data_IF_709042155448
#
_entry.id   IF_709042155448
#
_cell.length_a   1.000
_cell.length_b   1.000
_cell.length_c   1.000
_cell.angle_alpha   90.00
_cell.angle_beta   90.00
_cell.angle_gamma   90.00
#
_symmetry.space_group_name_H-M   'P 1'
#
loop_
_entity.id
_entity.type
_entity.pdbx_description
1 polymer ?
#
# COMPACT_ATOMS: atom_id res chain seq x y z
N UNK A 1 -3.69 -3.08 11.77
CA UNK A 1 -3.44 -4.82 12.09
C UNK A 1 -1.77 -5.15 12.33
N UNK A 2 -1.49 -6.16 13.14
CA UNK A 2 0.01 -6.53 13.66
C UNK A 2 1.29 -6.03 12.63
N UNK A 3 2.34 -5.59 13.06
CA UNK A 3 3.40 -5.69 12.39
C UNK A 3 3.99 -6.45 11.86
N UNK A 4 4.13 -6.56 10.66
CA UNK A 4 4.51 -8.00 10.07
C UNK A 4 3.31 -8.09 9.00
N UNK A 5 2.35 -7.59 9.25
CA UNK A 5 0.95 -8.05 7.91
C UNK A 5 1.49 -8.12 6.33
N UNK A 6 1.54 -9.16 6.31
CA UNK A 6 1.82 -8.91 4.51
C UNK A 6 0.35 -8.44 3.51
N UNK A 7 0.65 -7.30 2.86
CA UNK A 7 -0.41 -6.97 1.67
C UNK A 7 -1.61 -7.73 1.88
N UNK A 8 -1.26 -9.03 1.06
CA UNK A 8 -2.45 -10.30 0.58
C UNK A 8 -3.08 -10.47 1.91
N UNK A 9 -2.63 -10.71 2.73
CA UNK A 9 -3.44 -10.73 4.22
C UNK A 9 -4.29 -9.41 4.81
N UNK A 10 -3.91 -8.14 4.48
CA UNK A 10 -4.32 -6.96 4.66
C UNK A 10 -5.79 -6.72 3.90
N UNK A 11 -5.77 -7.42 2.80
CA UNK A 11 -6.84 -6.96 1.84
C UNK A 11 -7.70 -8.23 2.17
N UNK A 12 -7.76 -9.65 2.48
CA UNK A 12 -8.57 -10.49 2.54
C UNK A 12 -8.89 -9.55 4.06
N UNK A 13 -8.23 -9.57 5.12
CA UNK A 13 -8.81 -8.34 6.09
C UNK A 13 -9.55 -7.58 5.81
N UNK A 14 -9.59 -6.28 5.25
CA UNK A 14 -10.29 -5.19 4.80
C UNK A 14 -11.41 -5.61 4.32
N UNK A 15 -11.43 -6.64 3.40
CA UNK A 15 -12.64 -7.06 2.98
C UNK A 15 -13.64 -7.46 3.37
N UNK A 16 -13.26 -8.73 4.48
CA UNK A 16 -14.11 -9.14 5.25
C UNK A 16 -14.54 -8.31 6.95
N UNK A 17 -14.00 -7.04 6.52
CA UNK A 17 -14.34 -6.61 7.92
C UNK A 17 -15.53 -5.42 7.11
N UNK A 18 -15.39 -4.97 5.85
CA UNK A 18 -16.50 -4.46 4.88
C UNK A 18 -17.45 -5.24 4.73
N UNK A 19 -17.94 -6.63 4.30
CA UNK A 19 -18.81 -7.41 4.68
C UNK A 19 -19.39 -7.19 6.09
N UNK A 20 -18.47 -7.50 7.00
CA UNK A 20 -19.11 -7.62 8.55
C UNK A 20 -20.54 -6.21 8.46
N UNK A 21 -18.82 -4.93 8.55
CA UNK A 21 -19.89 -3.42 8.51
C UNK A 21 -21.51 -3.50 7.41
N UNK A 22 -21.40 -4.44 6.36
CA UNK A 22 -22.45 -4.33 5.83
C UNK A 22 -23.53 -5.22 5.84
N UNK A 23 -23.43 -6.20 7.38
CA UNK A 23 -24.40 -6.59 7.94
C UNK A 23 -26.26 -6.32 7.36
N UNK A 24 -27.14 -7.09 7.10
CA UNK A 24 -28.65 -6.74 6.47
C UNK A 24 -28.75 -5.82 5.64
N UNK A 25 -27.27 -5.19 4.44
CA UNK A 25 -27.44 -4.54 3.89
C UNK A 25 -27.22 -5.01 2.41
N UNK A 26 -27.53 -3.90 1.37
CA UNK A 26 -27.40 -4.58 -0.34
C UNK A 26 -26.29 -3.61 -0.56
N UNK A 27 -25.05 -4.09 -1.05
CA UNK A 27 -23.62 -3.25 -1.29
C UNK A 27 -23.08 -3.58 -2.16
N UNK A 28 -22.45 -2.58 -3.03
CA UNK A 28 -21.19 -3.15 -4.27
C UNK A 28 -20.22 -2.76 -3.36
N UNK A 29 -19.12 -4.05 -3.52
CA UNK A 29 -17.81 -3.61 -3.57
C UNK A 29 -16.85 -3.93 -3.79
N UNK A 30 -15.72 -2.85 -4.42
CA UNK A 30 -14.95 -3.06 -5.20
C UNK A 30 -13.30 -3.52 -4.76
N UNK A 31 -12.27 -4.19 -5.36
CA UNK A 31 -11.27 -4.66 -5.03
C UNK A 31 -10.48 -4.81 -5.76
N UNK A 32 -9.16 -4.28 -5.29
CA UNK A 32 -8.00 -4.32 -7.01
C UNK A 32 -7.23 -5.51 -6.40
N UNK A 33 -7.46 -6.60 -5.37
CA UNK A 33 -6.56 -7.37 -5.17
C UNK A 33 -7.28 -8.76 -5.70
N UNK A 34 -7.01 -8.98 -6.92
CA UNK A 34 -7.72 -10.11 -8.07
C UNK A 34 -7.71 -11.97 -6.90
N UNK A 35 -6.98 -11.80 -5.94
CA UNK A 35 -6.86 -13.08 -5.57
C UNK A 35 -8.38 -13.04 -4.41
N UNK A 36 -8.32 -11.87 -3.69
CA UNK A 36 -9.29 -11.61 -2.45
C UNK A 36 -11.01 -11.79 -3.67
N UNK A 37 -10.70 -11.06 -4.94
CA UNK A 37 -11.84 -11.34 -5.40
C UNK A 37 -11.91 -12.87 -5.54
N UNK A 38 -11.32 -13.69 -5.99
CA UNK A 38 -11.38 -15.34 -6.64
C UNK A 38 -11.89 -16.07 -5.20
N UNK A 39 -10.66 -15.98 -4.04
CA UNK A 39 -11.22 -16.22 -2.97
C UNK A 39 -12.63 -16.69 -2.58
N UNK A 40 -12.91 -14.93 -2.55
CA UNK A 40 -14.89 -14.46 -2.17
C UNK A 40 -15.77 -15.52 -3.13
N UNK A 41 -15.60 -15.74 -4.54
CA UNK A 41 -16.24 -16.44 -5.56
C UNK A 41 -16.44 -18.04 -5.81
N UNK A 42 -14.84 -18.45 -4.92
CA UNK A 42 -14.40 -19.81 -5.21
C UNK A 42 -15.71 -20.31 -3.61
N UNK A 43 -16.56 -21.58 -4.54
CA UNK A 43 -17.45 -22.17 -3.33
C UNK A 43 -16.81 -22.30 -2.00
N UNK A 44 -17.12 -22.31 -1.03
CA UNK A 44 -16.96 -22.72 0.39
C UNK A 44 -16.95 -24.15 0.82
N UNK A 45 -17.34 -25.11 -0.12
CA UNK A 45 -17.24 -26.94 -0.39
C UNK A 45 -16.03 -27.24 -0.84
N UNK A 46 -15.36 -25.83 -1.46
CA UNK A 46 -13.84 -26.41 -2.16
C UNK A 46 -13.09 -26.46 -1.16
N UNK A 47 -13.15 -24.94 -0.32
CA UNK A 47 -12.34 -24.50 0.89
C UNK A 47 -12.10 -25.93 1.98
N UNK A 48 -13.25 -26.52 1.95
CA UNK A 48 -14.06 -27.52 3.39
C UNK A 48 -13.43 -28.72 2.82
N UNK A 49 -13.65 -29.18 1.52
CA UNK A 49 -13.61 -30.34 1.08
C UNK A 49 -11.72 -30.69 0.72
N UNK A 50 -11.10 -29.90 0.93
CA UNK A 50 -9.65 -29.47 0.27
C UNK A 50 -9.00 -29.58 1.85
N UNK A 51 -10.02 -29.54 3.05
CA UNK A 51 -8.86 -29.07 4.18
C UNK A 51 -8.58 -27.98 4.39
N UNK A 52 -8.20 -27.07 3.87
CA UNK A 52 -7.28 -25.71 3.34
C UNK A 52 -5.93 -26.25 3.21
N UNK A 53 -5.24 -27.73 2.46
CA UNK A 53 -4.54 -28.07 2.67
C UNK A 53 -3.77 -28.07 1.22
N UNK A 54 -2.79 -27.63 1.04
CA UNK A 54 -1.73 -27.92 -0.45
C UNK A 54 -1.67 -29.14 -0.41
N UNK A 55 -1.28 -29.40 -1.90
CA UNK A 55 -0.96 -30.70 -2.65
C UNK A 55 0.18 -31.37 -1.54
N UNK A 56 1.30 -30.40 -1.19
CA UNK A 56 1.98 -31.37 -0.27
C UNK A 56 1.59 -31.14 1.52
N UNK A 57 -0.05 -31.26 1.59
CA UNK A 57 -0.46 -31.82 3.03
C UNK A 57 0.21 -30.41 4.26
N UNK A 58 0.42 -29.16 3.79
CA UNK A 58 0.56 -27.99 4.72
C UNK A 58 -0.77 -27.07 4.52
N UNK A 59 -0.87 -26.65 5.12
CA UNK A 59 -2.19 -25.90 5.10
C UNK A 59 -1.61 -24.38 4.15
N UNK A 60 -3.05 -24.08 3.27
CA UNK A 60 -2.85 -22.94 2.79
C UNK A 60 -2.79 -21.43 3.35
N UNK A 61 -1.47 -21.18 2.99
CA UNK A 61 -1.36 -19.87 4.01
C UNK A 61 -2.73 -18.82 4.04
N UNK A 62 -2.29 -18.26 4.91
CA UNK A 62 -3.69 -17.21 5.57
C UNK A 62 -5.13 -17.56 5.43
N UNK A 63 -4.85 -19.07 5.86
CA UNK A 63 -6.01 -20.50 6.14
C UNK A 63 -7.41 -19.39 6.96
N UNK A 64 -7.22 -18.99 8.25
CA UNK A 64 -8.00 -18.05 9.01
C UNK A 64 -8.87 -16.72 8.48
N UNK A 65 -8.28 -16.34 7.72
CA UNK A 65 -8.32 -15.06 7.20
C UNK A 65 -9.53 -15.39 5.51
N UNK A 66 -8.43 -16.87 5.03
CA UNK A 66 -9.60 -17.05 4.28
C UNK A 66 -11.28 -17.69 4.61
N UNK A 67 -11.22 -18.27 5.68
CA UNK A 67 -12.42 -19.21 6.21
C UNK A 67 -13.34 -17.92 6.62
N UNK A 68 -12.75 -16.70 7.63
CA UNK A 68 -13.54 -15.26 7.91
C UNK A 68 -13.85 -14.47 6.88
N UNK A 69 -13.20 -14.28 5.52
CA UNK A 69 -13.96 -13.81 5.07
C UNK A 69 -15.24 -14.96 3.85
N UNK A 70 -14.83 -16.22 3.80
CA UNK A 70 -16.00 -17.36 3.41
C UNK A 70 -17.37 -17.46 4.34
N UNK A 71 -17.03 -17.06 5.70
CA UNK A 71 -17.88 -16.89 6.59
C UNK A 71 -18.62 -15.37 6.19
N UNK A 72 -18.16 -14.06 6.50
CA UNK A 72 -18.45 -12.49 6.51
C UNK A 72 -19.54 -12.58 5.05
N UNK A 73 -19.14 -13.32 3.91
CA UNK A 73 -19.77 -13.16 2.80
C UNK A 73 -20.94 -13.40 2.79
N UNK A 74 -21.36 -13.86 3.25
CA UNK A 74 -22.97 -14.40 3.83
C UNK A 74 -24.24 -13.32 4.61
N UNK A 75 -23.36 -12.47 5.28
CA UNK A 75 -23.73 -11.26 6.19
C UNK A 75 -24.54 -10.03 5.28
N UNK A 76 -24.06 -9.86 4.61
CA UNK A 76 -24.84 -8.71 4.06
C UNK A 76 -26.43 -9.74 3.23
N UNK A 77 -27.24 -8.90 3.07
CA UNK A 77 -28.20 -9.32 2.16
C UNK A 77 -28.34 -9.25 1.16
N UNK A 78 -27.46 -8.35 0.36
CA UNK A 78 -27.24 -8.88 -1.18
C UNK A 78 -25.77 -8.15 -1.25
N UNK A 79 -24.97 -8.95 -2.08
CA UNK A 79 -23.60 -7.92 -2.50
C UNK A 79 -23.10 -8.13 -3.53
N UNK A 80 -22.26 -7.41 -4.08
CA UNK A 80 -21.78 -7.90 -5.55
C UNK A 80 -20.40 -7.32 -5.19
N UNK A 81 -19.27 -8.39 -4.92
CA UNK A 81 -17.81 -8.24 -4.90
C UNK A 81 -17.19 -7.90 -6.84
N UNK A 82 -16.74 -6.69 -6.76
CA UNK A 82 -16.44 -6.69 -7.93
C UNK A 82 -15.06 -6.32 -8.49
N UNK A 83 -14.05 -6.86 -9.06
CA UNK A 83 -12.84 -6.85 -9.48
C UNK A 83 -12.39 -5.27 -10.09
N UNK A 84 -11.83 -4.71 -9.34
CA UNK A 84 -10.69 -3.47 -10.97
C UNK A 84 -9.61 -3.56 -10.39
N UNK A 85 -9.05 -2.99 -11.85
CA UNK A 85 -7.53 -3.05 -12.05
C UNK A 85 -6.95 -2.41 -10.99
N UNK A 86 -5.82 -2.43 -10.28
CA UNK A 86 -4.80 -1.59 -9.45
C UNK A 86 -4.58 -0.43 -10.77
N UNK A 87 -4.51 0.92 -9.54
CA UNK A 87 -3.06 1.79 -10.36
C UNK A 87 -3.97 2.90 -11.79
N UNK A 88 -5.54 2.79 -11.38
CA UNK A 88 -5.80 3.23 -12.74
C UNK A 88 -5.97 4.94 -12.75
N UNK A 89 -5.59 5.49 -13.74
CA UNK A 89 -4.95 6.77 -14.00
C UNK A 89 -6.44 7.72 -14.42
N UNK A 90 -7.95 7.19 -14.28
CA UNK A 90 -9.33 7.72 -14.50
C UNK A 90 -9.78 8.49 -13.63
N UNK A 91 -10.65 9.08 -13.82
CA UNK A 91 -11.31 10.23 -13.16
C UNK A 91 -12.86 9.53 -12.88
N UNK A 92 -13.39 8.50 -12.90
CA UNK A 92 -14.68 7.78 -13.10
C UNK A 92 -14.42 7.90 -11.25
N UNK A 93 -15.73 7.42 -10.65
CA UNK A 93 -16.12 7.36 -9.43
C UNK A 93 -15.37 6.16 -8.83
N UNK A 94 -15.28 4.61 -9.43
CA UNK A 94 -14.57 3.60 -9.56
C UNK A 94 -13.45 4.04 -9.18
N UNK A 95 -12.57 4.95 -9.66
CA UNK A 95 -10.88 4.87 -9.57
C UNK A 95 -10.58 5.69 -8.78
N UNK A 96 -11.55 6.71 -8.35
CA UNK A 96 -11.39 7.94 -7.49
C UNK A 96 -11.41 6.89 -5.92
N UNK A 97 -12.52 5.86 -5.96
CA UNK A 97 -12.39 5.12 -4.69
C UNK A 97 -11.78 4.17 -4.51
N UNK A 98 -11.31 3.49 -5.54
CA UNK A 98 -10.14 3.15 -5.06
C UNK A 98 -8.59 3.82 -4.83
N UNK A 99 -8.49 4.80 -5.18
CA UNK A 99 -7.12 5.68 -4.81
C UNK A 99 -7.49 5.88 -3.54
N UNK A 100 -8.51 6.36 -3.10
CA UNK A 100 -9.16 6.84 -1.74
C UNK A 100 -9.10 5.51 -0.83
N UNK A 101 -8.94 4.30 -1.18
CA UNK A 101 -8.99 2.79 -0.11
C UNK A 101 -7.48 2.78 -0.43
N UNK A 102 -6.36 3.19 -1.20
CA UNK A 102 -5.18 3.01 -1.31
C UNK A 102 -4.42 3.90 -0.41
N UNK A 103 -5.12 4.76 -0.28
CA UNK A 103 -4.65 6.06 0.41
C UNK A 103 -4.86 6.22 1.95
N UNK A 104 -5.87 5.49 2.24
CA UNK A 104 -6.37 5.31 3.98
C UNK A 104 -5.22 4.00 4.00
N UNK A 105 -5.42 2.70 3.65
CA UNK A 105 -4.77 2.19 4.10
C UNK A 105 -2.91 2.04 4.00
N UNK A 106 -2.72 2.86 3.28
CA UNK A 106 -1.15 3.58 3.36
C UNK A 106 -1.10 4.29 4.55
N UNK A 107 -2.16 5.43 4.48
CA UNK A 107 -1.96 6.07 6.14
C UNK A 107 -1.98 5.00 7.44
N UNK A 108 -3.15 4.24 6.81
CA UNK A 108 -2.89 2.98 8.58
C UNK A 108 -2.04 2.10 8.58
N UNK A 109 -1.31 1.89 7.19
CA UNK A 109 -0.21 0.89 7.75
C UNK A 109 1.06 1.62 8.39
N UNK A 110 1.36 2.86 7.92
CA UNK A 110 1.98 3.83 8.76
C UNK A 110 2.37 4.19 9.94
N UNK A 111 1.06 3.43 10.26
CA UNK A 111 0.90 3.51 12.08
C UNK A 111 0.52 5.18 12.71
N UNK A 112 0.18 5.44 14.01
CA UNK A 112 0.52 5.93 14.75
C UNK A 112 2.01 6.64 14.89
N UNK A 113 2.75 7.42 13.96
CA UNK A 113 3.99 7.96 14.28
C UNK A 113 3.53 9.05 15.52
N UNK A 114 4.03 8.03 16.81
CA UNK A 114 3.89 8.82 18.13
C UNK A 114 5.34 9.63 17.84
N UNK A 115 5.49 10.05 17.16
CA UNK A 115 6.69 10.91 17.40
C UNK A 115 5.92 11.97 18.96
N UNK A 116 6.64 11.48 19.89
CA UNK A 116 6.79 12.68 20.97
C UNK A 116 7.16 13.76 20.10
N UNK A 117 6.63 14.79 19.52
CA UNK A 117 6.71 16.19 19.23
C UNK A 117 6.82 16.76 20.58
N UNK A 118 8.21 16.78 21.11
CA UNK A 118 8.60 18.33 21.61
C UNK A 118 7.82 19.02 20.52
N UNK A 119 6.47 19.85 20.86
CA UNK A 119 6.15 20.93 20.42
C UNK A 119 6.10 21.18 18.88
N UNK A 120 4.99 20.70 18.08
CA UNK A 120 4.48 21.65 16.93
C UNK A 120 4.56 22.77 16.75
N UNK A 121 4.62 23.61 15.71
CA UNK A 121 3.01 23.24 14.70
C UNK A 121 2.93 23.50 13.26
N UNK A 122 1.91 22.53 12.43
CA UNK A 122 1.12 22.95 11.45
C UNK A 122 1.48 22.85 9.87
N UNK A 123 0.76 22.62 8.87
CA UNK A 123 0.26 22.42 8.19
C UNK A 123 0.39 24.03 7.86
N UNK A 124 1.13 24.58 6.37
CA UNK A 124 0.90 25.52 5.88
C UNK A 124 1.13 25.24 4.40
N UNK A 125 0.82 25.55 3.15
CA UNK A 125 0.99 25.59 1.86
C UNK A 125 1.73 26.50 1.91
N UNK A 126 2.36 26.25 0.71
CA UNK A 126 3.61 27.27 0.03
C UNK A 126 4.55 28.43 1.33
N UNK A 127 5.82 28.09 2.01
CA UNK A 127 6.96 28.57 0.93
C UNK A 127 8.07 27.82 0.66
N UNK A 128 8.81 26.95 0.32
CA UNK A 128 9.68 26.08 0.57
C UNK A 128 11.44 26.75 0.09
N UNK A 129 11.38 27.05 1.76
CA UNK A 129 13.06 27.20 2.28
C UNK A 129 13.70 25.91 2.10
N UNK A 130 13.98 25.26 1.04
CA UNK A 130 14.43 23.93 0.98
C UNK A 130 15.72 23.76 2.03
N UNK A 131 16.05 23.25 2.47
CA UNK A 131 17.08 22.74 3.73
C UNK A 131 18.32 21.94 2.81
N UNK A 132 19.18 23.11 2.49
CA UNK A 132 20.22 23.02 2.05
C UNK A 132 21.44 22.29 2.62
N UNK A 133 21.29 21.18 1.98
CA UNK A 133 22.40 20.00 2.68
C UNK A 133 23.91 20.23 2.45
N UNK A 134 24.81 20.31 3.72
CA UNK A 134 26.79 20.23 3.06
C UNK A 134 26.66 19.49 1.75
N UNK A 135 28.23 19.10 1.07
CA UNK A 135 28.57 18.59 0.36
C UNK A 135 28.30 17.19 0.56
N UNK A 136 29.35 16.80 1.56
CA UNK A 136 29.16 16.05 2.51
C UNK A 136 27.75 14.99 2.98
N UNK A 137 26.76 15.58 3.52
CA UNK A 137 25.36 15.18 3.62
C UNK A 137 24.62 15.15 2.72
N UNK A 138 24.63 15.64 1.14
CA UNK A 138 24.36 15.59 0.05
C UNK A 138 24.87 14.16 -0.83
N UNK A 139 26.03 14.00 -0.63
CA UNK A 139 27.04 12.85 -1.10
C UNK A 139 26.59 11.70 -0.38
N UNK A 140 26.23 11.51 1.07
CA UNK A 140 25.78 10.60 1.51
C UNK A 140 24.30 10.32 1.34
N UNK A 141 23.20 11.41 1.62
CA UNK A 141 21.82 11.07 1.06
C UNK A 141 21.87 10.50 -0.72
N UNK A 142 22.73 11.27 -1.69
CA UNK A 142 22.43 10.46 -3.17
C UNK A 142 23.07 8.41 -2.89
N UNK A 143 23.57 8.92 -2.35
CA UNK A 143 24.60 7.33 -1.92
C UNK A 143 23.19 6.58 -1.44
N UNK A 144 22.80 6.86 -0.71
CA UNK A 144 21.91 5.96 0.10
C UNK A 144 20.44 5.36 -0.67
N UNK A 145 20.36 7.35 -1.11
CA UNK A 145 19.45 6.44 -2.67
C UNK A 145 19.34 5.71 -3.24
N UNK A 146 20.53 5.83 -3.74
CA UNK A 146 21.12 5.40 -5.14
C UNK A 146 21.62 3.50 -4.66
N UNK A 147 22.04 2.86 -3.44
CA UNK A 147 22.14 1.56 -3.33
C UNK A 147 20.87 1.08 -3.14
N UNK A 148 19.37 1.91 -2.09
CA UNK A 148 18.46 1.21 -2.07
C UNK A 148 17.49 0.94 -2.77
N UNK A 149 17.76 2.00 -4.41
CA UNK A 149 16.96 2.28 -5.25
C UNK A 149 17.20 1.54 -6.65
N UNK A 150 18.98 1.87 -6.84
CA UNK A 150 19.28 1.51 -8.21
C UNK A 150 18.75 2.52 -9.21
N UNK A 151 17.91 3.76 -8.76
CA UNK A 151 17.87 4.61 -10.08
C UNK A 151 18.99 5.42 -10.99
N UNK A 152 18.59 5.56 -11.66
CA UNK A 152 19.47 5.98 -12.44
C UNK A 152 19.65 8.23 -12.72
N UNK A 153 20.01 8.72 -13.24
CA UNK A 153 20.13 10.01 -12.83
C UNK A 153 18.78 10.99 -13.14
N UNK A 154 18.31 10.76 -13.96
CA UNK A 154 17.28 11.32 -13.80
C UNK A 154 16.34 11.57 -13.00
N UNK A 155 16.11 9.94 -12.17
CA UNK A 155 15.04 9.59 -11.83
C UNK A 155 14.99 10.08 -10.38
N UNK A 156 17.02 10.30 -9.86
CA UNK A 156 17.34 10.52 -8.51
C UNK A 156 16.99 12.30 -8.25
N UNK A 157 17.20 12.70 -9.49
CA UNK A 157 17.54 13.99 -9.84
C UNK A 157 15.59 14.71 -8.92
N UNK A 158 14.38 14.12 -10.03
CA UNK A 158 13.09 14.13 -9.65
C UNK A 158 13.14 14.18 -8.23
N UNK A 159 13.58 13.11 -7.57
CA UNK A 159 12.97 12.94 -6.19
C UNK A 159 13.78 13.47 -5.49
N UNK A 160 14.69 13.91 -5.05
CA UNK A 160 15.64 15.37 -4.51
C UNK A 160 14.98 16.33 -4.40
N UNK A 161 14.44 16.74 -6.18
CA UNK A 161 13.61 18.00 -6.38
C UNK A 161 12.59 18.11 -5.44
N UNK A 162 11.59 16.73 -5.08
CA UNK A 162 10.60 16.96 -4.66
C UNK A 162 10.85 16.34 -3.00
N UNK A 163 12.28 16.31 -2.69
CA UNK A 163 11.92 16.32 -1.32
C UNK A 163 12.63 17.72 -0.15
N UNK A 164 12.30 17.92 0.64
CA UNK A 164 12.69 18.99 1.49
C UNK A 164 14.63 19.35 1.18
N UNK A 165 15.09 18.77 0.76
CA UNK A 165 16.30 19.45 0.63
C UNK A 165 17.05 20.02 -0.65
N UNK A 166 17.40 20.74 -0.78
CA UNK A 166 18.64 21.82 -1.73
C UNK A 166 19.88 21.32 -1.67
N UNK A 167 20.80 20.30 -2.94
CA UNK A 167 21.81 19.62 -2.63
C UNK A 167 22.59 20.00 -4.12
N UNK A 168 23.36 21.29 -2.90
CA UNK A 168 24.75 22.11 -4.33
C UNK A 168 25.02 21.23 -5.06
N UNK A 169 24.74 21.36 -6.61
CA UNK A 169 25.43 20.47 -7.60
C UNK A 169 24.61 19.15 -7.84
N UNK A 170 23.34 19.40 -7.66
CA UNK A 170 22.71 18.07 -7.54
C UNK A 170 23.01 17.16 -8.76
N UNK A 171 23.05 17.54 -10.27
CA UNK A 171 23.21 16.82 -11.09
C UNK A 171 24.13 16.32 -11.41
N UNK A 172 25.68 17.57 -11.44
CA UNK A 172 26.87 17.08 -11.51
C UNK A 172 27.03 15.89 -10.44
N UNK A 173 26.85 15.89 -9.19
CA UNK A 173 26.52 14.82 -7.58
C UNK A 173 25.91 13.08 -8.43
N UNK A 174 25.03 13.75 -8.58
CA UNK A 174 24.28 12.74 -9.35
C UNK A 174 24.59 11.79 -10.35
N UNK A 175 25.23 12.65 -11.63
CA UNK A 175 26.26 11.66 -12.66
C UNK A 175 27.34 11.25 -12.39
N UNK A 176 27.91 11.41 -11.35
CA UNK A 176 29.40 11.64 -10.66
C UNK A 176 29.28 9.80 -10.16
N UNK A 177 28.33 9.92 -9.26
CA UNK A 177 27.56 8.68 -8.14
C UNK A 177 27.24 7.77 -9.00
N UNK A 178 26.45 7.52 -9.99
CA UNK A 178 25.89 6.84 -11.10
C UNK A 178 26.82 6.29 -11.88
N UNK A 179 27.94 7.00 -12.49
CA UNK A 179 29.27 6.54 -13.10
C UNK A 179 29.76 6.20 -12.65
N UNK A 180 30.30 6.08 -11.85
CA UNK A 180 31.19 5.34 -10.62
C UNK A 180 30.94 4.49 -10.03
N UNK A 181 29.55 3.91 -10.13
CA UNK A 181 28.97 2.67 -9.51
C UNK A 181 28.97 1.45 -9.88
#
# INVERSE_FOLDING_TARGET
>A
LPEGTSALRADLVALTQALRLAEGKTINIYTDNRYAFATAHVHRAIYRQCGLLTSTGKDIKNKEEILSLLEAVHLPRKVAIIHCPGHQKGTRPIEKGNWMADQVAKKAAQGSMTLVMKTTPQLVEENTEKRTLTEEEGVDYLANIHCLTHLGPKKMTELVNRSPYHIPRLQKAVEDLVKNC
#
